data_IF_109699992578
#
_entry.id   IF_109699992578
#
_cell.length_a   1.000
_cell.length_b   1.000
_cell.length_c   1.000
_cell.angle_alpha   90.00
_cell.angle_beta   90.00
_cell.angle_gamma   90.00
#
_symmetry.space_group_name_H-M   'P 1'
#
loop_
_entity.id
_entity.type
_entity.pdbx_description
1 polymer ?
#
# COMPACT_ATOMS: atom_id res chain seq x y z
N UNK A 1 13.70 3.57 7.47
CA UNK A 1 12.35 3.11 8.26
C UNK A 1 11.40 4.43 7.71
N UNK A 2 11.86 5.40 6.90
CA UNK A 2 10.48 6.37 7.13
C UNK A 2 9.42 5.77 6.07
N UNK A 3 9.47 4.78 5.45
CA UNK A 3 8.17 3.85 4.39
C UNK A 3 7.33 3.37 5.33
N UNK A 4 8.31 3.18 6.45
CA UNK A 4 7.52 1.99 7.19
C UNK A 4 7.16 2.62 8.65
N UNK A 5 7.21 3.70 9.00
CA UNK A 5 6.85 4.07 10.25
C UNK A 5 5.17 4.80 10.17
N UNK A 6 4.89 5.27 9.23
CA UNK A 6 3.53 5.69 8.71
C UNK A 6 2.30 3.93 8.21
N UNK A 7 3.35 3.20 8.29
CA UNK A 7 2.33 1.72 8.63
C UNK A 7 2.35 1.18 10.04
N UNK A 8 2.57 1.86 10.86
CA UNK A 8 2.61 1.39 12.15
C UNK A 8 1.44 1.89 12.59
N UNK A 9 0.65 1.02 13.56
CA UNK A 9 -0.83 1.79 14.23
C UNK A 9 -0.70 2.97 14.67
N UNK A 10 -1.59 3.96 14.16
CA UNK A 10 -1.78 4.73 15.04
C UNK A 10 -2.50 5.29 16.25
N UNK A 11 -2.79 4.46 16.81
CA UNK A 11 -3.16 4.54 18.15
C UNK A 11 -2.29 3.99 18.88
N UNK A 12 -1.12 3.41 18.57
CA UNK A 12 0.22 3.01 19.47
C UNK A 12 1.45 4.08 19.00
N UNK A 13 0.86 4.91 18.36
CA UNK A 13 2.44 5.75 18.22
C UNK A 13 2.38 6.97 19.55
N UNK A 14 3.60 6.47 20.20
CA UNK A 14 4.10 7.69 21.47
C UNK A 14 5.28 7.98 21.41
N UNK A 15 5.86 9.24 22.06
CA UNK A 15 7.23 9.66 21.42
C UNK A 15 8.14 8.53 21.65
N UNK A 16 8.93 8.58 20.94
CA UNK A 16 10.31 7.64 20.84
C UNK A 16 11.16 8.12 21.94
N UNK A 17 12.11 7.18 22.14
CA UNK A 17 13.34 7.61 22.98
C UNK A 17 14.16 8.17 22.79
N UNK A 18 15.19 8.89 23.44
CA UNK A 18 16.75 9.56 23.72
C UNK A 18 17.79 8.35 23.14
N UNK A 19 18.40 9.50 22.52
CA UNK A 19 20.04 8.46 22.31
C UNK A 19 20.47 8.30 23.46
N UNK A 20 19.74 8.50 24.35
CA UNK A 20 20.59 8.35 26.13
C UNK A 20 20.09 6.96 26.91
N UNK A 21 18.47 6.89 26.61
CA UNK A 21 18.02 6.01 26.52
C UNK A 21 18.39 4.45 25.94
N UNK A 22 18.58 4.51 24.81
CA UNK A 22 18.89 3.72 23.78
C UNK A 22 20.46 3.11 24.24
N UNK A 23 21.36 4.07 24.85
CA UNK A 23 22.47 3.72 25.18
C UNK A 23 22.76 2.82 26.78
N UNK A 24 21.82 3.25 27.48
CA UNK A 24 21.06 2.93 28.14
C UNK A 24 20.89 1.26 28.78
N UNK A 25 19.98 1.03 27.40
CA UNK A 25 19.17 -0.34 27.25
C UNK A 25 20.48 -0.99 26.72
N UNK A 26 21.73 -0.86 25.46
CA UNK A 26 22.15 -1.34 24.70
C UNK A 26 22.92 -1.93 26.06
N UNK A 27 23.53 -1.33 26.65
CA UNK A 27 24.50 -1.48 27.70
C UNK A 27 23.67 -2.25 29.04
N UNK A 28 22.26 -2.50 29.41
CA UNK A 28 21.63 -3.41 30.20
C UNK A 28 21.35 -4.48 29.49
N UNK A 29 21.61 -4.40 28.46
CA UNK A 29 21.11 -6.12 27.43
C UNK A 29 22.53 -6.65 27.05
N UNK A 30 23.29 -5.71 27.23
CA UNK A 30 24.73 -5.84 26.77
C UNK A 30 24.73 -6.28 25.07
N UNK A 31 23.95 -5.56 24.41
CA UNK A 31 23.84 -5.59 22.94
C UNK A 31 24.08 -4.12 22.17
N UNK A 32 24.04 -4.08 21.40
CA UNK A 32 24.32 -3.16 20.00
C UNK A 32 22.98 -2.93 19.53
N UNK A 33 22.00 -1.85 19.09
CA UNK A 33 20.92 -2.27 18.38
C UNK A 33 21.45 -1.85 16.75
N UNK A 34 20.61 -2.71 16.15
CA UNK A 34 21.00 -2.19 14.44
C UNK A 34 20.46 -0.48 14.11
N UNK A 35 20.35 -0.11 13.19
CA UNK A 35 20.53 1.22 12.98
C UNK A 35 18.84 1.60 12.47
N UNK A 36 18.11 0.39 12.03
CA UNK A 36 16.86 0.64 11.65
C UNK A 36 16.04 0.45 12.70
N UNK A 37 16.42 -0.49 13.92
CA UNK A 37 15.40 0.07 14.79
C UNK A 37 15.88 0.86 15.84
N UNK A 38 17.20 1.64 16.27
CA UNK A 38 17.34 2.80 16.83
C UNK A 38 16.41 3.60 16.01
N UNK A 39 16.37 3.95 14.53
CA UNK A 39 15.66 5.03 13.94
C UNK A 39 14.19 4.64 14.32
N UNK A 40 13.81 3.48 14.28
CA UNK A 40 12.24 3.15 14.95
C UNK A 40 12.03 3.78 16.22
N UNK A 41 12.89 3.25 17.14
CA UNK A 41 12.73 3.93 18.37
C UNK A 41 13.21 5.23 18.83
N UNK A 42 13.97 6.11 17.75
CA UNK A 42 13.73 7.61 18.53
C UNK A 42 12.59 7.92 18.11
N UNK A 43 11.65 7.31 16.86
CA UNK A 43 10.56 8.19 16.58
C UNK A 43 9.13 7.63 17.08
N UNK A 44 9.04 6.48 17.70
CA UNK A 44 8.18 5.74 18.73
C UNK A 44 8.83 4.98 19.84
N UNK A 45 8.24 4.30 20.68
CA UNK A 45 8.04 3.52 21.43
C UNK A 45 7.40 2.04 21.98
N UNK A 46 7.91 1.28 21.61
CA UNK A 46 6.73 -0.10 21.71
C UNK A 46 5.99 -0.16 20.77
N UNK A 47 6.02 0.84 19.39
CA UNK A 47 4.88 0.05 18.05
C UNK A 47 4.44 -0.75 17.87
N UNK A 48 3.23 -0.85 17.33
CA UNK A 48 1.98 -1.97 17.53
C UNK A 48 2.19 -1.96 15.75
N UNK A 49 2.52 -2.95 15.03
CA UNK A 49 2.80 -3.47 13.73
C UNK A 49 2.08 -4.68 13.63
N UNK A 50 0.66 -4.70 12.76
CA UNK A 50 -0.55 -5.89 12.38
C UNK A 50 -0.83 -6.61 14.13
N UNK A 51 -0.43 -7.82 13.99
CA UNK A 51 -0.66 -8.22 15.39
C UNK A 51 0.55 -8.30 16.46
N UNK A 52 2.02 -7.50 15.92
CA UNK A 52 2.85 -7.76 16.98
C UNK A 52 3.12 -6.55 17.32
N UNK A 53 3.68 -6.74 18.91
CA UNK A 53 4.13 -5.44 19.79
C UNK A 53 5.38 -5.61 19.68
N UNK A 54 6.26 -4.31 19.56
CA UNK A 54 7.59 -3.53 20.17
C UNK A 54 8.25 -3.87 21.36
N UNK A 55 8.27 -4.60 22.21
CA UNK A 55 8.96 -4.20 23.35
C UNK A 55 9.26 -2.84 23.70
N UNK A 56 8.69 -1.97 24.68
CA UNK A 56 9.26 -0.75 24.93
C UNK A 56 10.69 -0.91 25.58
N UNK A 57 10.92 0.47 25.49
CA UNK A 57 12.14 0.97 26.45
C UNK A 57 11.62 1.92 27.56
N UNK A 58 12.39 1.60 28.43
CA UNK A 58 12.07 2.25 29.99
C UNK A 58 12.99 3.20 29.39
N UNK A 59 11.60 4.53 29.69
CA UNK A 59 12.05 5.86 29.83
C UNK A 59 12.55 6.97 31.14
N UNK A 60 12.59 7.47 31.65
CA UNK A 60 13.16 8.24 32.85
C UNK A 60 11.82 9.13 33.70
N UNK A 61 11.44 9.25 32.39
CA UNK A 61 9.82 10.05 32.09
C UNK A 61 8.13 9.41 32.31
N UNK A 62 8.90 8.26 32.45
CA UNK A 62 7.59 7.14 32.81
C UNK A 62 7.86 6.58 34.02
N UNK A 63 6.11 5.98 34.31
CA UNK A 63 6.48 5.02 35.60
C UNK A 63 7.09 3.52 35.10
N UNK A 64 7.81 3.36 36.21
CA UNK A 64 8.13 2.04 35.96
C UNK A 64 7.08 1.28 34.95
N UNK A 65 7.51 0.55 33.49
CA UNK A 65 6.69 -0.08 33.27
C UNK A 65 6.77 -1.63 33.56
N UNK A 66 5.62 -2.61 33.35
CA UNK A 66 5.26 -3.62 33.42
C UNK A 66 6.16 -4.81 32.66
N UNK A 67 6.28 -4.21 31.14
CA UNK A 67 7.11 -4.69 30.79
C UNK A 67 8.00 -4.15 29.84
N UNK A 68 9.41 -4.30 29.20
CA UNK A 68 10.31 -3.81 28.23
C UNK A 68 11.58 -4.74 27.89
N UNK A 69 12.00 -4.05 27.23
CA UNK A 69 12.54 -4.88 26.23
C UNK A 69 14.07 -5.49 27.29
N UNK A 70 14.26 -4.68 28.34
CA UNK A 70 15.08 -5.73 29.29
C UNK A 70 14.82 -6.65 30.02
N UNK A 71 13.32 -6.34 30.80
CA UNK A 71 12.84 -7.27 31.30
C UNK A 71 12.43 -8.77 30.98
N UNK A 72 11.93 -8.27 29.79
CA UNK A 72 11.52 -9.22 28.89
C UNK A 72 12.73 -10.86 28.40
N UNK A 73 14.13 -9.99 28.40
CA UNK A 73 14.97 -10.66 28.19
C UNK A 73 16.18 -10.85 29.77
N UNK A 74 15.62 -10.37 30.12
CA UNK A 74 16.29 -11.21 31.86
C UNK A 74 15.10 -12.23 32.06
N UNK A 75 13.71 -12.19 31.90
CA UNK A 75 13.12 -13.33 31.59
C UNK A 75 12.72 -14.20 30.79
N UNK A 76 13.79 -14.45 30.08
CA UNK A 76 13.65 -15.42 28.86
C UNK A 76 13.53 -16.65 28.76
N UNK A 77 12.60 -17.08 27.35
CA UNK A 77 12.26 -18.37 27.73
C UNK A 77 13.08 -19.28 27.85
N UNK A 78 12.78 -20.60 28.53
CA UNK A 78 14.30 -21.64 28.49
C UNK A 78 14.74 -22.22 27.09
N UNK A 79 13.62 -22.31 26.69
CA UNK A 79 14.35 -22.92 24.94
C UNK A 79 15.14 -21.87 24.16
N UNK A 80 14.94 -20.85 24.34
CA UNK A 80 15.09 -19.62 23.77
C UNK A 80 16.88 -19.80 23.25
N UNK A 81 17.10 -19.82 22.02
CA UNK A 81 18.30 -19.90 22.00
C UNK A 81 19.67 -18.66 22.89
N UNK A 82 20.59 -18.83 22.90
CA UNK A 82 21.30 -17.78 24.37
C UNK A 82 21.64 -16.81 23.26
N UNK A 83 21.82 -16.62 21.95
CA UNK A 83 22.32 -15.72 21.28
C UNK A 83 21.16 -15.20 20.43
N UNK A 84 20.15 -15.34 21.03
CA UNK A 84 18.69 -14.80 20.35
C UNK A 84 18.13 -13.00 21.86
N UNK A 85 17.96 -12.08 21.23
CA UNK A 85 17.08 -11.52 22.18
C UNK A 85 15.94 -10.64 21.31
N UNK A 86 15.05 -10.99 22.06
CA UNK A 86 13.13 -10.94 21.83
C UNK A 86 13.09 -9.40 21.79
N UNK A 87 13.00 -8.51 21.07
CA UNK A 87 12.56 -7.43 20.29
C UNK A 87 10.73 -6.92 20.76
N UNK A 88 10.36 -7.95 20.30
CA UNK A 88 8.65 -7.98 20.97
C UNK A 88 7.82 -9.10 20.35
N UNK A 89 6.44 -9.66 20.74
CA UNK A 89 5.51 -10.29 20.80
C UNK A 89 4.42 -10.44 19.71
N UNK A 90 3.96 -11.62 19.25
CA UNK A 90 2.57 -11.56 18.64
C UNK A 90 1.82 -11.73 19.54
N UNK A 91 0.00 -11.38 19.42
CA UNK A 91 -0.65 -11.83 19.96
C UNK A 91 -0.62 -13.31 20.41
N UNK A 92 -0.41 -14.43 19.67
CA UNK A 92 -0.30 -15.70 19.59
C UNK A 92 1.31 -15.97 20.82
N UNK A 93 1.74 -15.17 20.94
CA UNK A 93 2.77 -15.83 22.07
C UNK A 93 4.16 -15.57 21.48
N UNK A 94 3.95 -15.93 20.17
CA UNK A 94 5.55 -16.21 18.93
C UNK A 94 6.36 -14.81 19.38
N UNK A 95 7.62 -15.16 19.53
CA UNK A 95 8.53 -14.08 19.95
C UNK A 95 9.34 -13.53 18.45
N UNK A 96 9.28 -12.36 18.31
CA UNK A 96 9.79 -11.12 17.79
C UNK A 96 11.68 -11.50 18.09
N UNK A 97 12.45 -11.62 17.67
CA UNK A 97 14.20 -11.91 17.48
C UNK A 97 15.07 -11.13 17.41
N UNK A 98 16.28 -10.44 17.22
CA UNK A 98 17.32 -10.61 16.54
C UNK A 98 18.36 -11.42 17.30
N UNK A 99 19.15 -12.03 16.38
CA UNK A 99 20.55 -12.66 16.51
C UNK A 99 22.01 -11.80 16.78
N UNK A 100 22.39 -12.11 18.15
CA UNK A 100 23.59 -11.46 18.20
C UNK A 100 24.62 -11.89 18.11
N UNK A 101 25.47 -11.30 17.57
CA UNK A 101 27.18 -11.85 17.61
C UNK A 101 28.07 -11.39 18.60
N UNK A 102 28.65 -11.58 19.78
CA UNK A 102 29.48 -10.63 19.78
C UNK A 102 28.64 -9.74 20.91
N UNK A 103 28.85 -8.49 20.45
CA UNK A 103 27.77 -7.25 21.32
C UNK A 103 26.65 -6.87 19.75
N UNK A 104 26.40 -7.30 18.80
CA UNK A 104 25.97 -6.56 17.60
C UNK A 104 24.80 -7.66 17.39
N UNK A 105 23.51 -6.79 17.40
CA UNK A 105 22.81 -7.20 17.15
C UNK A 105 22.50 -6.91 15.50
N UNK A 106 22.77 -8.41 14.96
CA UNK A 106 22.55 -8.65 13.43
C UNK A 106 21.39 -8.11 12.72
N UNK A 107 21.08 -7.43 11.48
CA UNK A 107 19.95 -7.12 10.67
C UNK A 107 18.73 -8.17 10.69
N UNK A 108 19.06 -9.13 10.53
CA UNK A 108 18.28 -10.46 10.59
C UNK A 108 16.94 -10.47 11.35
N UNK A 109 15.57 -10.76 11.34
CA UNK A 109 14.95 -10.54 12.05
C UNK A 109 14.45 -12.06 12.11
N UNK A 110 14.08 -13.12 13.45
CA UNK A 110 13.51 -13.90 13.30
C UNK A 110 12.69 -14.11 14.35
N UNK A 111 11.67 -14.98 13.64
CA UNK A 111 10.66 -15.32 14.63
C UNK A 111 11.25 -16.74 15.97
N UNK A 112 10.30 -16.67 16.52
CA UNK A 112 10.35 -18.11 17.96
C UNK A 112 9.09 -18.27 18.10
N UNK A 113 9.01 -19.77 18.51
CA UNK A 113 7.64 -20.09 19.13
C UNK A 113 8.05 -21.05 20.17
N UNK A 114 8.00 -21.45 21.23
CA UNK A 114 8.01 -23.04 22.28
C UNK A 114 7.46 -23.87 21.65
N UNK A 115 7.18 -24.21 20.92
CA UNK A 115 6.68 -25.51 20.45
C UNK A 115 7.56 -25.46 18.93
N UNK A 116 7.79 -25.40 18.25
CA UNK A 116 8.29 -24.92 16.79
C UNK A 116 9.93 -24.69 16.89
N UNK A 117 10.32 -24.06 18.01
CA UNK A 117 11.86 -23.21 18.04
C UNK A 117 11.59 -22.07 17.27
N UNK A 118 13.33 -21.90 17.17
CA UNK A 118 13.32 -20.57 15.40
C UNK A 118 12.76 -21.30 14.13
N UNK A 119 12.34 -20.11 13.51
CA UNK A 119 11.44 -20.36 12.36
C UNK A 119 13.43 -20.50 11.24
N UNK A 120 13.00 -21.49 10.00
CA UNK A 120 13.79 -21.37 9.37
C UNK A 120 14.25 -20.53 8.53
N UNK A 121 13.43 -19.60 8.27
CA UNK A 121 13.41 -17.81 7.24
C UNK A 121 13.52 -16.97 8.28
N UNK A 122 14.63 -16.01 8.25
CA UNK A 122 14.78 -14.84 8.78
C UNK A 122 14.51 -13.83 7.97
N UNK A 123 13.45 -12.65 7.78
CA UNK A 123 13.53 -11.55 7.42
C UNK A 123 14.95 -10.49 7.57
N UNK A 124 15.06 -9.97 6.22
CA UNK A 124 16.94 -9.22 5.95
C UNK A 124 16.85 -8.17 6.98
N UNK A 125 15.71 -7.50 7.15
CA UNK A 125 15.51 -7.04 8.02
C UNK A 125 14.45 -6.23 8.97
N UNK A 126 14.29 -5.09 9.49
CA UNK A 126 12.77 -4.58 10.38
C UNK A 126 12.35 -4.11 9.41
N UNK A 127 12.59 -3.54 8.56
CA UNK A 127 11.68 -2.85 7.48
C UNK A 127 10.69 -3.57 6.77
N UNK A 128 11.79 -5.22 6.04
CA UNK A 128 11.45 -6.15 5.66
C UNK A 128 10.09 -6.56 6.33
N UNK A 129 10.60 -6.83 7.49
CA UNK A 129 9.69 -7.34 8.41
C UNK A 129 7.71 -6.87 8.50
N UNK A 130 8.46 -5.65 9.21
CA UNK A 130 7.54 -4.52 8.84
C UNK A 130 6.03 -4.67 7.61
N UNK A 131 7.01 -4.78 6.58
CA UNK A 131 6.19 -4.51 5.04
C UNK A 131 4.90 -5.75 4.83
N UNK A 132 5.93 -6.61 5.53
CA UNK A 132 5.00 -8.42 5.60
C UNK A 132 4.01 -8.58 6.47
N UNK A 133 4.28 -7.91 7.34
CA UNK A 133 3.11 -8.19 8.39
C UNK A 133 2.09 -7.27 9.19
N UNK A 134 2.37 -5.50 8.63
CA UNK A 134 0.86 -5.03 8.36
C UNK A 134 0.05 -5.16 6.81
N UNK A 135 -0.94 -5.86 7.52
CA UNK A 135 -2.29 -5.86 6.16
C UNK A 135 -2.26 -5.16 5.54
N UNK A 136 -1.38 -5.21 4.15
CA UNK A 136 -1.68 -4.14 3.27
C UNK A 136 -3.32 -4.03 2.74
N UNK A 137 -3.67 -2.83 3.41
CA UNK A 137 -5.08 -2.30 3.67
C UNK A 137 -5.57 -2.36 2.11
N UNK A 138 -5.29 -2.54 0.88
CA UNK A 138 -5.71 -2.32 -0.46
C UNK A 138 -5.30 -3.59 -1.11
N UNK A 139 -5.12 -4.81 -0.46
CA UNK A 139 -4.98 -5.95 -1.92
C UNK A 139 -6.25 -6.99 -1.84
N UNK A 140 -7.28 -6.86 -1.10
CA UNK A 140 -8.36 -8.05 -1.26
C UNK A 140 -9.54 -7.19 -1.71
N UNK A 141 -9.96 -6.35 -1.39
CA UNK A 141 -11.03 -5.49 -2.19
C UNK A 141 -10.50 -4.00 -2.86
N UNK A 142 -11.35 -3.54 -4.11
CA UNK A 142 -11.29 -2.95 -5.20
C UNK A 142 -12.15 -1.49 -3.91
N UNK A 143 -11.02 -0.38 -4.04
CA UNK A 143 -11.05 0.74 -3.56
C UNK A 143 -12.37 1.75 -4.37
N UNK A 144 -13.49 2.14 -4.43
CA UNK A 144 -14.64 2.56 -5.03
C UNK A 144 -14.35 4.12 -4.95
N UNK A 145 -13.87 4.90 -5.90
CA UNK A 145 -13.30 6.32 -6.35
C UNK A 145 -14.72 7.44 -6.23
N UNK A 146 -16.08 6.89 -6.69
CA UNK A 146 -16.98 7.46 -6.82
C UNK A 146 -17.85 7.13 -8.28
N UNK A 147 -18.59 8.26 -8.34
CA UNK A 147 -19.51 7.53 -9.30
C UNK A 147 -19.34 8.97 -10.81
N UNK A 148 -19.99 8.89 -11.65
CA UNK A 148 -19.83 9.86 -12.31
C UNK A 148 -21.00 9.57 -13.66
N UNK A 149 -21.75 10.69 -14.18
CA UNK A 149 -22.64 10.38 -15.42
C UNK A 149 -22.25 10.14 -16.96
N UNK A 150 -22.70 9.35 -17.59
CA UNK A 150 -22.25 8.91 -18.98
C UNK A 150 -23.60 9.33 -19.68
N UNK A 151 -24.02 10.56 -20.60
CA UNK A 151 -24.61 11.12 -21.41
C UNK A 151 -24.57 10.70 -23.01
N UNK A 152 -23.34 10.78 -23.74
CA UNK A 152 -23.09 11.16 -24.52
C UNK A 152 -23.18 9.36 -25.75
N UNK A 153 -23.32 8.46 -24.83
CA UNK A 153 -23.22 6.98 -25.78
C UNK A 153 -21.77 6.63 -25.98
N UNK A 154 -21.15 7.59 -25.71
CA UNK A 154 -19.45 7.20 -26.20
C UNK A 154 -18.12 7.64 -24.71
N UNK A 155 -17.37 6.43 -25.00
CA UNK A 155 -16.64 6.82 -23.84
C UNK A 155 -15.29 7.23 -24.81
N UNK A 156 -13.91 8.06 -24.24
CA UNK A 156 -12.92 7.66 -24.03
C UNK A 156 -12.03 7.28 -23.21
N UNK A 157 -10.99 6.71 -23.49
CA UNK A 157 -9.80 6.13 -23.01
C UNK A 157 -8.52 6.50 -23.07
N UNK A 158 -7.89 7.26 -22.29
CA UNK A 158 -6.89 8.24 -22.73
C UNK A 158 -6.07 9.07 -21.25
N UNK A 159 -5.10 9.21 -21.83
CA UNK A 159 -4.12 9.97 -21.22
C UNK A 159 -5.06 11.23 -20.56
N UNK A 160 -5.08 12.06 -19.67
CA UNK A 160 -5.91 13.21 -18.95
C UNK A 160 -5.36 13.91 -19.80
N UNK A 161 -3.98 14.54 -19.98
CA UNK A 161 -3.17 15.78 -21.05
C UNK A 161 -3.45 15.46 -22.77
N UNK A 162 -3.96 14.44 -22.85
CA UNK A 162 -3.90 14.40 -24.62
C UNK A 162 -5.19 15.13 -24.98
N UNK A 163 -5.33 15.54 -26.66
CA UNK A 163 -6.33 16.25 -26.74
C UNK A 163 -6.77 15.08 -27.96
N UNK A 164 -8.62 15.23 -28.01
CA UNK A 164 -9.07 14.26 -28.56
C UNK A 164 -7.83 13.98 -30.33
N UNK A 165 -7.78 14.99 -30.97
CA UNK A 165 -7.78 15.23 -32.38
C UNK A 165 -5.90 14.84 -32.22
N UNK A 166 -5.30 15.63 -31.54
CA UNK A 166 -4.43 15.44 -31.82
C UNK A 166 -3.09 13.93 -31.89
N UNK A 167 -3.69 13.59 -30.51
CA UNK A 167 -3.41 12.14 -30.12
C UNK A 167 -3.91 10.89 -30.51
N UNK A 168 -4.96 11.13 -31.22
CA UNK A 168 -6.21 10.02 -31.64
C UNK A 168 -5.71 8.26 -32.01
N UNK A 169 -4.39 8.24 -32.04
CA UNK A 169 -3.90 7.04 -31.88
C UNK A 169 -3.66 6.50 -31.15
N UNK A 170 -3.41 7.08 -29.77
CA UNK A 170 -3.21 6.58 -28.70
C UNK A 170 -4.59 6.59 -27.60
N UNK A 171 -5.39 6.89 -28.05
CA UNK A 171 -6.48 6.68 -27.41
C UNK A 171 -7.88 5.76 -28.03
N UNK A 172 -8.43 5.77 -27.05
CA UNK A 172 -9.98 4.30 -27.22
C UNK A 172 -10.65 5.32 -27.51
N UNK A 173 -11.47 5.35 -28.12
CA UNK A 173 -13.00 5.58 -28.74
C UNK A 173 -14.32 4.77 -28.78
N UNK A 174 -14.61 4.52 -27.40
CA UNK A 174 -15.81 2.93 -27.11
C UNK A 174 -17.22 3.57 -27.48
N UNK A 175 -17.67 3.20 -28.49
CA UNK A 175 -19.07 3.76 -28.64
C UNK A 175 -20.37 2.58 -28.61
N UNK A 176 -21.50 2.54 -28.76
CA UNK A 176 -22.80 1.73 -28.30
C UNK A 176 -22.56 1.46 -26.56
N UNK A 177 -22.34 2.80 -25.74
CA UNK A 177 -21.94 2.91 -24.56
C UNK A 177 -23.28 3.29 -24.08
N UNK A 178 -23.56 2.45 -22.80
CA UNK A 178 -24.92 2.65 -21.94
C UNK A 178 -25.32 4.06 -20.91
N UNK A 179 -25.41 4.89 -21.52
CA UNK A 179 -25.72 5.99 -20.53
C UNK A 179 -26.59 6.05 -19.51
N UNK A 180 -26.12 7.22 -18.25
CA UNK A 180 -26.62 6.88 -16.86
C UNK A 180 -25.50 7.01 -16.05
N UNK A 181 -25.44 6.60 -14.76
CA UNK A 181 -24.51 6.76 -13.71
C UNK A 181 -24.13 5.67 -13.54
N UNK A 182 -22.19 6.00 -13.56
CA UNK A 182 -21.28 5.29 -13.67
C UNK A 182 -20.29 4.71 -12.09
N UNK A 183 -19.84 3.76 -11.87
CA UNK A 183 -19.09 3.50 -10.78
C UNK A 183 -17.33 3.56 -10.98
N UNK A 184 -16.77 4.32 -10.77
CA UNK A 184 -15.14 3.84 -10.23
C UNK A 184 -14.53 3.24 -9.58
N UNK A 185 -13.55 2.49 -9.22
CA UNK A 185 -12.77 1.81 -8.52
C UNK A 185 -11.30 1.64 -9.64
N UNK A 186 -10.45 1.46 -8.44
CA UNK A 186 -9.40 1.07 -8.68
C UNK A 186 -8.91 -0.70 -7.37
N UNK A 187 -8.04 -1.52 -8.48
CA UNK A 187 -7.79 -2.38 -7.22
C UNK A 187 -5.86 -2.31 -7.66
N UNK A 188 -5.60 -3.27 -6.69
CA UNK A 188 -4.37 -2.99 -5.49
C UNK A 188 -3.08 -4.83 -6.88
N UNK A 189 -2.14 -4.19 -6.76
CA UNK A 189 -1.12 -5.34 -6.52
C UNK A 189 -0.93 -5.86 -5.15
N UNK A 190 -0.18 -6.83 -4.71
CA UNK A 190 0.21 -6.96 -3.26
C UNK A 190 1.09 -6.04 -3.15
N UNK A 191 1.62 -5.36 -3.51
CA UNK A 191 2.57 -4.33 -3.65
C UNK A 191 1.96 -2.50 -3.41
N UNK A 192 0.65 -2.39 -2.82
CA UNK A 192 -0.24 -1.40 -3.69
C UNK A 192 0.21 -0.65 -4.17
N UNK A 193 0.43 -1.23 -5.65
CA UNK A 193 0.73 -0.55 -6.72
C UNK A 193 -1.10 -0.76 -7.75
N UNK A 194 -1.54 0.35 -7.96
CA UNK A 194 -2.11 0.43 -9.02
C UNK A 194 -2.48 -0.54 -10.03
N UNK A 195 -3.11 -1.71 -9.78
CA UNK A 195 -2.96 -2.80 -10.73
C UNK A 195 -4.38 -2.66 -11.98
N UNK A 196 -5.60 -2.02 -11.69
CA UNK A 196 -6.66 -1.70 -12.23
C UNK A 196 -7.25 -0.17 -12.29
N UNK A 197 -7.78 -0.08 -13.44
CA UNK A 197 -8.36 0.66 -13.02
C UNK A 197 -10.18 0.60 -13.87
N UNK A 198 -10.86 0.70 -12.94
CA UNK A 198 -12.62 -0.19 -13.47
C UNK A 198 -13.48 1.23 -13.24
N UNK A 199 -14.12 0.94 -14.38
CA UNK A 199 -15.28 1.96 -14.81
C UNK A 199 -16.37 0.86 -15.10
N UNK A 200 -17.37 1.19 -14.36
CA UNK A 200 -19.00 0.20 -14.91
C UNK A 200 -20.09 0.73 -14.49
N UNK A 201 -21.06 0.59 -15.35
CA UNK A 201 -22.35 1.30 -15.39
C UNK A 201 -23.11 0.59 -13.94
N UNK A 202 -23.59 1.93 -13.58
CA UNK A 202 -24.57 1.39 -12.02
C UNK A 202 -23.46 0.62 -10.70
N UNK A 203 -24.24 0.67 -9.54
CA UNK A 203 -23.07 0.39 -8.22
C UNK A 203 -22.22 -0.81 -8.05
N UNK A 204 -22.95 -1.71 -8.88
CA UNK A 204 -22.50 -3.44 -8.95
C UNK A 204 -21.59 -3.37 -10.19
N UNK A 205 -20.44 -3.78 -9.72
CA UNK A 205 -19.07 -4.37 -10.82
C UNK A 205 -20.51 -5.54 -11.89
N UNK A 206 -20.17 -5.74 -12.98
CA UNK A 206 -20.72 -6.51 -13.82
C UNK A 206 -19.86 -7.98 -13.77
N UNK A 207 -20.95 -8.86 -13.86
CA UNK A 207 -20.25 -10.29 -13.94
C UNK A 207 -19.90 -10.85 -15.01
N UNK A 208 -19.38 -11.79 -15.38
CA UNK A 208 -18.61 -12.59 -16.63
C UNK A 208 -17.69 -12.44 -17.40
N UNK A 209 -17.70 -12.85 -18.23
CA UNK A 209 -15.98 -12.58 -19.18
C UNK A 209 -15.58 -11.03 -19.77
N UNK A 210 -14.36 -10.30 -19.51
CA UNK A 210 -14.01 -9.18 -20.19
C UNK A 210 -12.97 -9.52 -21.44
N UNK A 211 -13.09 -8.88 -22.17
CA UNK A 211 -13.21 -8.51 -23.48
C UNK A 211 -11.83 -7.89 -23.79
N UNK A 212 -10.85 -8.18 -24.89
CA UNK A 212 -9.71 -6.73 -25.04
C UNK A 212 -10.62 -6.36 -25.67
N UNK A 213 -10.35 -5.26 -25.90
CA UNK A 213 -10.90 -4.30 -26.76
C UNK A 213 -9.29 -3.77 -27.77
N UNK A 214 -8.34 -3.10 -26.70
CA UNK A 214 -7.23 -2.38 -27.58
C UNK A 214 -6.30 -1.97 -26.12
N UNK A 215 -5.25 -1.59 -26.78
CA UNK A 215 -4.04 -0.54 -25.87
C UNK A 215 -4.37 0.85 -25.85
N UNK A 216 -4.04 1.66 -24.96
CA UNK A 216 -4.25 3.14 -24.60
C UNK A 216 -2.43 3.55 -24.17
N UNK A 217 -2.31 4.79 -25.32
CA UNK A 217 -0.94 5.34 -24.69
C UNK A 217 -0.85 6.26 -23.61
N UNK A 218 0.29 6.71 -22.51
CA UNK A 218 -0.03 6.90 -21.20
C UNK A 218 1.44 7.57 -21.36
N UNK A 219 1.62 8.93 -20.99
CA UNK A 219 2.70 9.52 -20.96
C UNK A 219 3.03 10.76 -19.54
N UNK A 220 1.84 10.36 -18.90
CA UNK A 220 1.79 11.68 -17.45
C UNK A 220 1.25 10.56 -16.40
N UNK A 221 1.88 9.29 -16.46
CA UNK A 221 1.64 8.41 -15.37
C UNK A 221 0.55 8.20 -15.25
N UNK A 222 -0.90 8.67 -15.93
CA UNK A 222 -2.22 8.80 -15.40
C UNK A 222 -3.10 7.98 -17.13
N UNK A 223 -4.00 7.51 -16.23
CA UNK A 223 -4.90 6.76 -17.51
C UNK A 223 -6.31 7.31 -16.70
N UNK A 224 -7.13 7.77 -18.13
CA UNK A 224 -8.47 7.78 -17.48
C UNK A 224 -9.58 7.46 -18.06
N UNK A 225 -11.04 7.41 -18.10
CA UNK A 225 -11.86 6.77 -18.87
C UNK A 225 -12.98 7.92 -18.58
N UNK A 226 -13.11 8.85 -19.65
CA UNK A 226 -14.14 9.60 -20.02
C UNK A 226 -15.35 9.98 -20.66
N UNK A 227 -16.64 10.34 -20.39
CA UNK A 227 -17.44 10.66 -21.29
C UNK A 227 -16.88 11.19 -22.42
N UNK A 228 -16.96 11.64 -23.70
CA UNK A 228 -16.24 12.15 -24.62
C UNK A 228 -16.94 13.53 -25.31
N UNK A 229 -18.02 13.56 -24.71
CA UNK A 229 -18.47 14.98 -24.61
C UNK A 229 -17.79 15.88 -23.47
N UNK A 230 -17.81 15.57 -22.34
CA UNK A 230 -17.22 16.19 -20.97
C UNK A 230 -15.84 16.37 -21.26
N UNK A 231 -14.94 14.96 -21.63
CA UNK A 231 -13.44 15.41 -21.73
C UNK A 231 -13.07 16.84 -22.18
N UNK A 232 -11.88 17.56 -21.88
CA UNK A 232 -11.44 18.51 -22.28
C UNK A 232 -12.18 19.68 -22.16
N UNK A 233 -13.10 19.90 -21.92
CA UNK A 233 -14.05 21.05 -21.80
C UNK A 233 -14.24 21.44 -20.60
N UNK A 234 -13.18 21.08 -19.61
CA UNK A 234 -12.80 21.29 -17.59
C UNK A 234 -11.36 22.20 -17.97
N UNK A 235 -10.70 22.52 -19.28
CA UNK A 235 -9.27 22.62 -18.93
C UNK A 235 -9.28 23.96 -18.13
N UNK A 236 -10.06 24.91 -17.94
CA UNK A 236 -10.22 25.89 -17.27
C UNK A 236 -10.79 26.66 -15.75
N UNK A 237 -11.29 25.65 -15.19
CA UNK A 237 -11.59 25.56 -14.22
C UNK A 237 -11.44 24.54 -13.02
N UNK A 238 -10.10 24.66 -12.29
CA UNK A 238 -8.94 24.41 -11.55
C UNK A 238 -8.27 22.80 -11.82
N UNK A 239 -6.84 22.95 -12.37
CA UNK A 239 -5.89 22.75 -12.51
C UNK A 239 -4.80 23.30 -11.58
N UNK A 240 -5.61 23.85 -10.31
CA UNK A 240 -4.61 23.85 -9.35
C UNK A 240 -4.47 22.32 -8.83
N UNK A 241 -3.11 22.26 -8.87
CA UNK A 241 -2.46 20.84 -8.47
C UNK A 241 -3.39 19.72 -9.64
N UNK A 242 -3.21 20.33 -10.45
CA UNK A 242 -3.97 19.00 -11.64
C UNK A 242 -2.90 17.87 -12.28
N UNK A 243 -3.66 16.54 -11.12
CA UNK A 243 -2.96 15.46 -10.92
C UNK A 243 -4.34 14.80 -10.22
N UNK A 244 -3.80 13.39 -9.70
CA UNK A 244 -4.61 12.63 -8.78
C UNK A 244 -3.19 13.61 -7.37
N UNK A 245 -3.41 13.32 -6.39
CA UNK A 245 -2.82 13.95 -5.24
C UNK A 245 -1.39 12.77 -5.15
N UNK A 246 -0.42 13.14 -4.90
CA UNK A 246 0.47 11.58 -4.90
C UNK A 246 -0.10 10.52 -3.68
N UNK A 247 -0.77 10.77 -2.61
CA UNK A 247 -1.45 10.75 -1.77
C UNK A 247 -2.71 9.64 -2.23
N UNK A 248 -3.72 10.18 -3.58
CA UNK A 248 -4.89 10.14 -4.24
C UNK A 248 -4.31 8.74 -5.30
N UNK A 249 -4.75 8.00 -5.50
CA UNK A 249 -4.17 6.77 -6.75
C UNK A 249 -5.09 6.39 -7.60
N UNK A 250 -6.13 7.33 -7.16
CA UNK A 250 -7.11 7.34 -8.49
C UNK A 250 -8.54 8.65 -7.63
N UNK A 251 -9.39 9.16 -8.97
CA UNK A 251 -10.18 10.12 -8.43
C UNK A 251 -11.16 10.36 -9.06
N UNK A 252 -12.53 10.13 -9.31
CA UNK A 252 -13.49 10.62 -10.31
C UNK A 252 -13.57 12.07 -10.45
N UNK A 253 -13.71 12.80 -11.57
CA UNK A 253 -13.61 13.87 -12.12
C UNK A 253 -15.00 14.54 -13.43
N UNK A 254 -15.61 15.29 -13.34
CA UNK A 254 -16.75 15.46 -14.19
C UNK A 254 -16.51 14.60 -15.52
N UNK A 255 -17.47 13.80 -15.41
CA UNK A 255 -18.26 13.04 -16.76
C UNK A 255 -16.81 12.07 -16.74
N UNK A 256 -15.84 11.82 -15.44
CA UNK A 256 -15.26 10.83 -15.71
C UNK A 256 -14.32 10.11 -14.59
N UNK A 257 -13.28 9.28 -14.83
CA UNK A 257 -12.42 8.88 -13.63
C UNK A 257 -10.99 8.61 -14.06
N UNK A 258 -9.68 8.76 -13.52
CA UNK A 258 -8.66 9.21 -13.78
C UNK A 258 -7.84 8.29 -12.43
N UNK A 259 -6.68 7.53 -12.43
CA UNK A 259 -6.35 6.70 -11.95
C UNK A 259 -4.27 6.49 -12.23
N UNK A 260 -3.74 6.91 -11.51
CA UNK A 260 -2.11 6.94 -11.45
C UNK A 260 -1.66 5.56 -11.25
N UNK A 261 -0.95 5.23 -12.13
CA UNK A 261 -0.68 3.34 -12.20
C UNK A 261 0.42 3.13 -10.90
N UNK A 262 1.38 4.08 -10.75
CA UNK A 262 2.51 3.41 -10.46
C UNK A 262 3.54 3.04 -10.99
N UNK A 263 3.35 2.87 -12.42
CA UNK A 263 4.00 1.89 -13.16
C UNK A 263 4.88 3.14 -14.21
N UNK A 264 3.98 4.60 -14.23
CA UNK A 264 4.36 5.60 -15.31
C UNK A 264 3.87 5.48 -16.48
N UNK A 265 4.96 5.57 -17.22
CA UNK A 265 4.55 6.07 -18.63
C UNK A 265 4.50 4.86 -19.35
N UNK A 266 3.64 4.82 -20.78
CA UNK A 266 4.04 3.07 -21.43
C UNK A 266 2.16 2.89 -21.97
N UNK A 267 2.27 1.78 -22.30
CA UNK A 267 1.17 1.44 -23.03
C UNK A 267 -0.03 0.09 -22.50
N UNK A 268 -1.14 0.37 -22.09
CA UNK A 268 -1.87 -0.52 -21.81
C UNK A 268 -3.06 -1.23 -22.24
N UNK A 269 -3.17 -2.12 -21.59
CA UNK A 269 -3.70 -3.23 -21.61
C UNK A 269 -6.04 -2.78 -21.65
N UNK A 270 -6.16 -2.55 -22.35
CA UNK A 270 -8.33 -1.70 -22.44
C UNK A 270 -8.53 -3.12 -22.38
N UNK A 271 -9.54 -3.39 -21.28
CA UNK A 271 -10.52 -4.94 -21.68
C UNK A 271 -12.15 -3.74 -21.69
N UNK A 272 -12.91 -4.20 -22.40
CA UNK A 272 -14.72 -4.08 -22.11
C UNK A 272 -15.61 -5.09 -21.44
N UNK A 273 -16.30 -4.67 -21.14
CA UNK A 273 -17.32 -5.37 -20.93
C UNK A 273 -19.07 -5.52 -21.47
N UNK A 274 -19.75 -5.97 -22.16
CA UNK A 274 -20.89 -5.98 -22.90
C UNK A 274 -21.87 -6.46 -22.45
N UNK A 275 -23.51 -5.69 -22.31
CA UNK A 275 -24.66 -6.36 -21.75
C UNK A 275 -25.50 -7.48 -22.81
N UNK A 276 -26.04 -7.98 -22.39
CA UNK A 276 -27.20 -9.01 -23.42
C UNK A 276 -27.22 -7.88 -24.39
N UNK A 277 -27.65 -6.84 -24.68
CA UNK A 277 -27.72 -5.94 -25.76
C UNK A 277 -26.54 -5.63 -26.50
N UNK A 278 -25.45 -5.66 -26.40
CA UNK A 278 -24.36 -5.36 -26.76
C UNK A 278 -23.66 -4.53 -26.36
N UNK A 279 -24.55 -3.02 -25.43
CA UNK A 279 -24.02 -2.04 -24.91
C UNK A 279 -22.91 -2.27 -23.89
N UNK A 280 -21.29 -1.25 -24.56
CA UNK A 280 -20.76 -1.39 -23.51
C UNK A 280 -20.87 -1.06 -21.80
N UNK A 281 -20.71 -1.79 -20.85
CA UNK A 281 -21.16 -1.72 -19.28
C UNK A 281 -20.35 -1.07 -18.86
N UNK A 282 -18.97 -1.88 -18.58
CA UNK A 282 -17.62 -1.78 -18.53
C UNK A 282 -16.45 -1.78 -19.31
N UNK A 283 -15.54 -0.56 -18.51
CA UNK A 283 -13.94 -0.15 -18.93
C UNK A 283 -13.05 -1.10 -17.90
N UNK A 284 -12.09 -1.49 -17.91
CA UNK A 284 -10.85 -1.74 -17.67
C UNK A 284 -9.14 -1.49 -17.78
N UNK A 285 -8.67 -0.24 -17.33
CA UNK A 285 -7.35 -0.28 -17.99
C UNK A 285 -6.55 -1.45 -16.97
N UNK A 286 -5.90 -1.98 -17.55
CA UNK A 286 -4.86 -3.03 -17.09
C UNK A 286 -3.74 -2.30 -17.16
N UNK A 287 -2.99 -1.77 -15.83
CA UNK A 287 -1.65 -1.51 -15.80
C UNK A 287 -0.54 -2.63 -15.08
N UNK A 288 -0.53 -3.88 -15.00
CA UNK A 288 0.54 -5.11 -15.19
C UNK A 288 0.19 -5.67 -16.55
N UNK A 289 1.19 -5.23 -16.77
CA UNK A 289 1.54 -6.59 -18.41
C UNK A 289 1.94 -7.83 -17.60
N UNK A 290 1.40 -8.56 -17.93
CA UNK A 290 1.18 -10.39 -17.96
C UNK A 290 2.60 -10.50 -18.90
N UNK A 291 3.50 -10.73 -18.42
CA UNK A 291 4.72 -11.02 -19.10
C UNK A 291 4.65 -12.47 -19.39
#
# INVERSE_FOLDING_TARGET
MKKVINMINPSSIVAGVSLVELKKTEKALGAIFPDEYKELFLETNGAKIGDWTLFPIQTNETAPLSIDIVKQNQNRAKNLPEDMICIGEELSGEKLCYRIRKRFMQEQIYTWNDKTGLDKYASLSLSEFIDWQVPKVNTDKPSILGSFMVESEKLIVTDPYYKVDEDAELQIILSNVKNGSWTASVSYTPDEVVKNLFVYYGEKKPSGKWHICDKVGVDSSQAGVFDIEKFGIYESIQFEDGGVAPELQGRVVLGGAISMSGYGDGVYEVKVKYNISKKVVGVMVNFVNEE
#
